data_IF_764863991925
#
_entry.id   IF_764863991925
#
_cell.length_a   1.000
_cell.length_b   1.000
_cell.length_c   1.000
_cell.angle_alpha   90.00
_cell.angle_beta   90.00
_cell.angle_gamma   90.00
#
_symmetry.space_group_name_H-M   'P 1'
#
loop_
_entity.id
_entity.type
_entity.pdbx_description
1 polymer ?
#
# COMPACT_ATOMS: atom_id res chain seq x y z
N UNK A 1 23.23 4.70 28.61
CA UNK A 1 23.47 5.48 27.19
C UNK A 1 23.05 4.87 26.19
N UNK A 2 22.45 6.00 25.40
CA UNK A 2 21.73 5.71 24.74
C UNK A 2 22.97 5.57 23.02
N UNK A 3 23.19 4.19 22.35
CA UNK A 3 24.50 4.03 21.85
C UNK A 3 23.83 5.54 20.72
N UNK A 4 25.38 6.11 19.84
CA UNK A 4 24.86 6.93 19.36
C UNK A 4 24.59 6.32 17.88
N UNK A 5 23.50 7.24 16.46
CA UNK A 5 23.32 6.80 15.81
C UNK A 5 24.58 5.72 14.43
N UNK A 6 25.70 6.23 14.75
CA UNK A 6 27.31 5.74 14.27
C UNK A 6 27.55 4.23 14.69
N UNK A 7 26.54 3.80 15.59
CA UNK A 7 26.85 2.08 15.41
C UNK A 7 25.92 1.01 14.85
N UNK A 8 24.49 1.87 14.10
CA UNK A 8 24.09 0.75 13.03
C UNK A 8 24.37 0.52 11.89
N UNK A 9 24.50 -0.45 11.22
CA UNK A 9 24.76 -1.13 9.80
C UNK A 9 23.70 0.47 8.85
N UNK A 10 24.55 0.50 8.02
CA UNK A 10 23.42 1.37 6.67
C UNK A 10 22.02 0.95 6.60
N UNK A 11 22.53 -0.85 6.33
CA UNK A 11 21.40 -1.29 6.23
C UNK A 11 20.03 -0.72 6.64
N UNK A 12 20.00 -1.19 8.11
CA UNK A 12 18.88 -1.02 9.06
C UNK A 12 18.53 1.09 9.12
N UNK A 13 19.36 1.52 8.88
CA UNK A 13 18.86 3.11 8.58
C UNK A 13 18.13 3.27 7.06
N UNK A 14 18.53 2.88 6.56
CA UNK A 14 17.96 3.22 5.00
C UNK A 14 16.32 2.30 5.76
N UNK A 15 16.54 1.21 5.84
CA UNK A 15 15.37 0.79 5.89
C UNK A 15 14.21 1.38 6.43
N UNK A 16 15.25 2.00 7.75
CA UNK A 16 14.17 2.81 8.60
C UNK A 16 13.60 3.83 8.01
N UNK A 17 14.40 4.43 7.25
CA UNK A 17 13.87 5.85 6.62
C UNK A 17 13.19 5.45 6.26
N UNK A 18 12.74 4.37 4.92
CA UNK A 18 12.38 3.77 4.06
C UNK A 18 10.79 3.91 4.35
N UNK A 19 10.71 3.02 5.83
CA UNK A 19 9.18 3.40 6.47
C UNK A 19 8.79 4.90 6.55
N UNK A 20 8.86 6.04 6.83
CA UNK A 20 8.88 7.63 6.64
C UNK A 20 8.95 7.82 5.92
N UNK A 21 9.50 7.57 4.60
CA UNK A 21 9.26 7.90 3.27
C UNK A 21 7.92 7.42 2.79
N UNK A 22 7.43 6.35 3.09
CA UNK A 22 6.72 5.65 2.47
C UNK A 22 5.35 5.95 3.20
N UNK A 23 5.51 6.41 4.39
CA UNK A 23 4.36 6.97 5.17
C UNK A 23 4.21 8.50 4.63
N UNK A 24 4.81 9.13 4.39
CA UNK A 24 4.87 10.46 3.68
C UNK A 24 4.02 10.08 2.42
N UNK A 25 4.31 9.05 1.67
CA UNK A 25 4.25 8.79 0.25
C UNK A 25 2.65 8.87 0.41
N UNK A 26 2.22 7.69 1.41
CA UNK A 26 0.89 7.47 1.72
C UNK A 26 -0.02 8.64 1.78
N UNK A 27 0.38 10.10 3.01
CA UNK A 27 -0.27 10.74 2.99
C UNK A 27 -0.56 11.85 1.94
N UNK A 28 0.79 11.84 1.27
CA UNK A 28 0.32 12.38 0.22
C UNK A 28 -0.57 11.96 -1.23
N UNK A 29 -0.78 11.01 -1.44
CA UNK A 29 -1.53 10.11 -2.43
C UNK A 29 -3.00 9.89 -1.82
N UNK A 30 -2.91 10.32 -0.14
CA UNK A 30 -4.04 10.46 -0.18
C UNK A 30 -4.89 12.01 0.23
N UNK A 31 -4.39 13.18 0.39
CA UNK A 31 -4.32 14.26 -0.12
C UNK A 31 -4.71 14.45 -1.12
N UNK A 32 -4.08 13.87 -2.27
CA UNK A 32 -4.71 14.09 -3.79
C UNK A 32 -5.54 13.65 -4.21
N UNK A 33 -6.35 11.97 -3.43
CA UNK A 33 -7.10 11.44 -3.24
C UNK A 33 -8.57 12.13 -3.13
N UNK A 34 -8.58 12.57 -1.94
CA UNK A 34 -9.21 13.40 -1.42
C UNK A 34 -9.93 14.89 -2.23
N UNK A 35 -8.54 15.04 -2.43
CA UNK A 35 -8.70 16.41 -2.94
C UNK A 35 -9.12 16.61 -4.96
N UNK A 36 -8.98 15.38 -5.92
CA UNK A 36 -9.38 15.38 -6.96
C UNK A 36 -11.12 14.52 -6.42
N UNK A 37 -11.68 13.77 -5.52
CA UNK A 37 -12.91 13.48 -5.66
C UNK A 37 -13.61 14.64 -4.98
N UNK A 38 -13.35 15.47 -4.01
CA UNK A 38 -13.77 16.62 -3.75
C UNK A 38 -14.15 17.45 -5.20
N UNK A 39 -13.35 17.62 -6.17
CA UNK A 39 -13.78 17.97 -7.52
C UNK A 39 -14.86 17.44 -8.66
N UNK A 40 -14.86 16.02 -7.92
CA UNK A 40 -15.94 15.36 -9.09
C UNK A 40 -17.26 16.20 -8.41
N UNK A 41 -17.91 16.66 -10.02
CA UNK A 41 -19.26 17.57 -9.55
C UNK A 41 -19.14 19.03 -9.46
N UNK A 42 -18.05 19.48 -9.66
CA UNK A 42 -17.92 20.80 -10.09
C UNK A 42 -17.59 21.03 -11.20
N UNK A 43 -18.93 21.95 -12.32
CA UNK A 43 -18.98 21.65 -13.23
C UNK A 43 -17.75 22.41 -14.59
N UNK A 44 -16.92 23.47 -13.50
CA UNK A 44 -15.73 24.52 -14.40
C UNK A 44 -14.45 23.88 -14.49
N UNK A 45 -13.84 22.28 -14.02
CA UNK A 45 -13.00 21.61 -14.79
C UNK A 45 -13.05 21.50 -15.71
N UNK A 46 -12.66 21.20 -16.99
CA UNK A 46 -12.41 21.56 -18.68
C UNK A 46 -12.50 19.89 -19.06
N UNK A 47 -12.46 18.72 -18.25
CA UNK A 47 -13.08 17.92 -17.96
C UNK A 47 -13.23 16.54 -17.06
N UNK A 48 -14.36 16.74 -16.80
CA UNK A 48 -15.03 15.59 -15.19
C UNK A 48 -14.05 13.95 -15.50
N UNK A 49 -13.89 13.69 -16.33
CA UNK A 49 -13.64 12.42 -16.93
C UNK A 49 -11.47 12.28 -16.31
N UNK A 50 -11.50 13.80 -16.49
CA UNK A 50 -9.84 13.77 -15.73
C UNK A 50 -9.87 13.65 -14.55
N UNK A 51 -10.25 14.49 -13.43
CA UNK A 51 -10.17 14.51 -12.71
C UNK A 51 -10.80 12.76 -11.71
N UNK A 52 -11.47 12.03 -12.24
CA UNK A 52 -11.97 10.89 -11.69
C UNK A 52 -10.50 9.85 -11.91
N UNK A 53 -9.74 10.14 -13.24
CA UNK A 53 -8.67 9.27 -13.43
C UNK A 53 -7.82 9.54 -12.64
N UNK A 54 -7.55 10.97 -12.67
CA UNK A 54 -6.60 11.03 -11.23
C UNK A 54 -6.73 10.57 -9.90
N UNK A 55 -7.98 10.71 -9.35
CA UNK A 55 -8.38 10.11 -8.16
C UNK A 55 -8.08 8.64 -8.13
N UNK A 56 -8.69 7.81 -8.97
CA UNK A 56 -7.79 6.46 -9.68
C UNK A 56 -6.37 6.42 -9.04
N UNK A 57 -5.74 6.93 -9.85
CA UNK A 57 -3.93 7.07 -9.58
C UNK A 57 -3.69 7.36 -8.38
N UNK A 58 -3.90 7.92 -7.60
CA UNK A 58 -3.56 8.90 -6.23
C UNK A 58 -3.98 7.35 -5.67
N UNK A 59 -5.48 6.75 -5.66
CA UNK A 59 -5.69 5.39 -5.14
C UNK A 59 -4.76 4.88 -4.91
N UNK A 60 -4.20 3.92 -6.42
CA UNK A 60 -3.24 3.02 -7.21
C UNK A 60 -1.76 3.47 -6.25
N UNK A 61 -1.48 4.73 -5.93
CA UNK A 61 -0.30 5.20 -5.51
C UNK A 61 -0.29 4.61 -3.87
N UNK A 62 -1.12 4.92 -3.48
CA UNK A 62 -1.76 4.96 -2.37
C UNK A 62 -1.83 3.32 -1.53
N UNK A 63 -1.96 2.48 -2.13
CA UNK A 63 -2.39 0.68 -2.21
C UNK A 63 -0.87 0.49 -2.19
N UNK A 64 -0.21 0.81 -3.47
CA UNK A 64 0.84 0.86 -3.69
C UNK A 64 2.49 0.72 -2.58
N UNK A 65 1.67 2.34 -1.71
CA UNK A 65 2.58 2.71 -0.62
C UNK A 65 2.29 1.66 0.18
N UNK A 66 1.43 0.67 0.15
CA UNK A 66 0.97 0.05 1.76
C UNK A 66 1.72 -1.36 1.39
N UNK A 67 2.04 -1.97 0.48
CA UNK A 67 2.18 -2.92 0.09
C UNK A 67 3.88 -2.44 0.33
N UNK A 68 4.19 -1.54 -0.31
CA UNK A 68 6.20 -1.50 -0.35
C UNK A 68 6.35 -1.28 1.30
N UNK A 69 5.73 -0.45 2.19
CA UNK A 69 5.64 -0.62 3.62
C UNK A 69 6.10 -1.94 3.76
N UNK A 70 5.07 -2.81 4.15
CA UNK A 70 5.30 -4.40 4.42
C UNK A 70 6.52 -4.66 3.59
N UNK A 71 7.10 -4.74 2.45
CA UNK A 71 8.13 -5.08 2.19
C UNK A 71 9.22 -4.56 2.69
N UNK A 72 9.52 -3.23 3.35
CA UNK A 72 10.40 -2.46 3.96
C UNK A 72 10.77 -2.87 5.54
N UNK A 73 9.72 -3.39 5.95
CA UNK A 73 9.12 -3.80 7.06
C UNK A 73 9.86 -5.35 7.57
N UNK A 74 9.54 -6.22 6.33
CA UNK A 74 10.37 -7.25 6.38
C UNK A 74 11.55 -7.28 5.86
N UNK A 75 12.09 -6.49 5.21
CA UNK A 75 13.74 -6.02 5.18
C UNK A 75 14.19 -5.60 6.05
N UNK A 76 13.88 -4.68 7.33
CA UNK A 76 13.89 -4.31 8.45
C UNK A 76 14.22 -5.63 9.41
N UNK A 77 13.18 -6.22 9.53
CA UNK A 77 14.03 -7.59 10.33
C UNK A 77 14.60 -8.24 9.99
N UNK A 78 14.73 -9.04 8.84
CA UNK A 78 15.99 -9.44 8.44
C UNK A 78 17.13 -8.81 8.47
N UNK A 79 17.70 -7.13 8.10
CA UNK A 79 18.47 -6.04 8.38
C UNK A 79 18.98 -6.64 9.88
N UNK A 80 18.35 -6.26 10.78
CA UNK A 80 18.27 -6.53 11.77
C UNK A 80 19.01 -7.56 12.24
N UNK A 81 18.14 -9.04 12.22
CA UNK A 81 18.48 -10.41 12.35
C UNK A 81 20.05 -10.79 11.85
N UNK A 82 20.30 -9.96 10.89
CA UNK A 82 21.79 -10.31 10.39
C UNK A 82 22.76 -9.21 10.67
N UNK A 83 22.83 -7.93 11.49
CA UNK A 83 23.37 -7.14 11.31
C UNK A 83 24.22 -7.46 12.91
N UNK A 84 25.47 -8.07 13.43
CA UNK A 84 26.26 -8.11 14.70
C UNK A 84 25.57 -7.31 15.95
N UNK A 85 26.08 -5.90 15.09
CA UNK A 85 25.94 -4.62 16.02
C UNK A 85 24.56 -4.19 16.51
N UNK A 86 23.39 -4.75 16.16
CA UNK A 86 22.38 -4.24 16.97
C UNK A 86 21.57 -5.47 17.75
N UNK A 87 22.86 -6.68 17.99
CA UNK A 87 22.21 -7.59 19.09
C UNK A 87 22.18 -7.13 20.48
N UNK A 88 21.22 -7.39 21.53
CA UNK A 88 20.90 -6.36 22.59
C UNK A 88 20.72 -5.53 22.37
N UNK A 89 20.61 -4.48 21.39
CA UNK A 89 20.27 -3.31 21.39
C UNK A 89 18.82 -2.72 21.03
N UNK A 90 18.48 -3.78 19.80
CA UNK A 90 17.49 -3.67 19.31
C UNK A 90 16.36 -4.07 19.89
N UNK A 91 15.27 -4.02 20.36
CA UNK A 91 13.66 -5.05 20.91
C UNK A 91 13.00 -5.60 19.84
N UNK A 92 14.01 -6.65 19.24
CA UNK A 92 13.34 -7.19 18.23
C UNK A 92 12.15 -7.62 17.98
N UNK A 93 11.56 -8.26 19.09
CA UNK A 93 10.14 -8.53 19.34
C UNK A 93 8.74 -6.99 19.21
N UNK A 94 9.38 -6.08 19.19
CA UNK A 94 8.40 -4.68 18.63
C UNK A 94 8.36 -4.92 17.28
N UNK A 95 9.76 -5.71 16.35
CA UNK A 95 9.24 -5.19 15.08
C UNK A 95 8.67 -6.27 14.76
N UNK A 96 8.41 -7.54 14.84
CA UNK A 96 8.03 -8.52 15.16
C UNK A 96 6.37 -8.32 15.14
N UNK A 97 5.73 -7.70 16.24
CA UNK A 97 4.62 -6.61 16.87
C UNK A 97 4.55 -6.16 15.88
N UNK A 98 5.21 -5.58 15.13
CA UNK A 98 5.21 -4.25 14.10
C UNK A 98 4.41 -5.24 12.89
N UNK A 99 4.52 -6.14 12.59
CA UNK A 99 4.95 -6.93 11.44
C UNK A 99 3.29 -7.38 11.25
N UNK A 100 3.00 -8.21 12.51
CA UNK A 100 1.46 -9.02 12.88
C UNK A 100 0.64 -7.80 12.80
N UNK A 101 0.86 -6.65 13.07
CA UNK A 101 -0.19 -5.55 13.29
C UNK A 101 -0.72 -4.86 11.28
N UNK A 102 0.95 -5.68 11.20
CA UNK A 102 0.33 -4.81 9.36
C UNK A 102 -0.58 -5.97 9.11
N UNK A 103 -0.28 -7.31 9.02
CA UNK A 103 -1.18 -8.28 8.30
C UNK A 103 -2.63 -8.03 9.35
N UNK A 104 -2.79 -7.38 10.65
CA UNK A 104 -4.28 -7.21 11.05
C UNK A 104 -4.77 -5.94 10.61
N UNK A 105 -3.89 -4.95 10.17
CA UNK A 105 -4.67 -4.16 9.53
C UNK A 105 -4.59 -4.05 8.12
N UNK A 106 -4.10 -4.48 7.57
CA UNK A 106 -3.88 -4.74 6.23
C UNK A 106 -4.18 -6.08 5.14
N UNK A 107 -4.65 -6.80 5.48
CA UNK A 107 -5.02 -8.54 5.06
C UNK A 107 -4.94 -8.81 4.14
N UNK A 108 -5.53 -7.75 3.05
CA UNK A 108 -5.56 -7.96 1.73
C UNK A 108 -4.83 -6.97 0.77
N UNK A 109 -3.77 -6.38 1.73
CA UNK A 109 -3.12 -5.58 0.63
C UNK A 109 -2.00 -5.74 -0.42
N UNK A 110 -2.04 -7.30 -0.29
CA UNK A 110 -0.61 -7.83 -1.57
C UNK A 110 -1.91 -8.21 -2.61
N UNK A 111 -3.02 -8.70 -2.14
CA UNK A 111 -4.00 -9.21 -3.21
C UNK A 111 -4.47 -7.93 -4.09
N UNK A 112 -4.84 -7.10 -3.30
CA UNK A 112 -5.39 -6.01 -3.89
C UNK A 112 -4.44 -5.37 -4.78
N UNK A 113 -3.11 -5.40 -4.61
CA UNK A 113 -1.53 -4.67 -5.49
C UNK A 113 -1.79 -5.75 -6.52
N UNK A 114 -1.78 -6.65 -6.21
CA UNK A 114 -1.71 -8.03 -7.49
C UNK A 114 -2.72 -8.01 -8.60
N UNK A 115 -3.87 -7.54 -8.23
CA UNK A 115 -4.98 -7.07 -9.12
C UNK A 115 -5.17 -5.39 -9.74
N UNK A 116 -4.56 -4.46 -8.81
CA UNK A 116 -3.73 -3.03 -9.77
C UNK A 116 -2.62 -3.50 -10.57
N UNK A 117 -2.01 -4.09 -10.47
CA UNK A 117 -0.60 -4.62 -11.58
C UNK A 117 -1.81 -5.06 -12.96
N UNK A 118 -2.10 -6.32 -12.35
CA UNK A 118 -2.57 -6.60 -13.55
C UNK A 118 -3.90 -5.98 -14.42
N UNK A 119 -4.40 -5.11 -13.58
CA UNK A 119 -5.10 -4.42 -14.41
C UNK A 119 -4.55 -3.30 -15.31
N UNK A 120 -3.31 -2.32 -14.70
CA UNK A 120 -2.44 -1.88 -15.66
C UNK A 120 -1.77 -2.31 -16.35
N UNK A 121 -1.23 -3.73 -16.81
CA UNK A 121 -1.01 -4.70 -17.69
C UNK A 121 -2.03 -5.02 -18.93
N UNK A 122 -3.50 -5.05 -18.52
CA UNK A 122 -4.22 -5.39 -19.54
C UNK A 122 -4.49 -3.90 -20.24
N UNK A 123 -4.56 -2.97 -19.41
CA UNK A 123 -4.86 -1.77 -20.08
C UNK A 123 -3.70 -1.18 -20.75
N UNK A 124 -2.33 -1.83 -20.91
CA UNK A 124 -1.33 -1.18 -21.59
C UNK A 124 -1.26 -2.13 -22.68
N UNK A 125 -1.96 -3.21 -22.99
CA UNK A 125 -1.82 -4.14 -24.44
C UNK A 125 -2.84 -4.19 -25.52
N UNK A 126 -2.85 -3.08 -26.23
CA UNK A 126 -4.36 -3.20 -27.36
C UNK A 126 -4.46 -4.27 -27.82
N UNK A 127 -5.76 -5.02 -27.68
CA UNK A 127 -5.77 -6.54 -28.24
C UNK A 127 -6.19 -7.17 -27.44
N UNK A 128 -5.91 -7.32 -25.64
CA UNK A 128 -5.99 -8.03 -24.95
C UNK A 128 -7.65 -8.13 -24.35
N UNK A 129 -7.69 -6.82 -24.30
CA UNK A 129 -8.94 -6.11 -23.03
C UNK A 129 -10.04 -6.88 -23.98
N UNK A 130 -10.32 -7.09 -25.29
CA UNK A 130 -11.25 -7.70 -25.91
C UNK A 130 -11.96 -9.05 -25.49
N UNK A 131 -11.33 -9.80 -25.06
CA UNK A 131 -11.96 -11.13 -24.19
C UNK A 131 -11.83 -11.19 -22.71
N UNK A 132 -12.01 -10.24 -22.36
CA UNK A 132 -12.13 -9.73 -20.68
C UNK A 132 -13.02 -8.65 -20.23
N UNK A 133 -13.81 -8.35 -21.11
CA UNK A 133 -14.65 -7.15 -20.80
C UNK A 133 -15.63 -7.73 -21.10
N UNK A 134 -16.31 -8.96 -20.21
CA UNK A 134 -17.86 -9.38 -20.45
C UNK A 134 -18.96 -8.75 -19.82
N UNK A 135 -19.68 -8.44 -20.83
CA UNK A 135 -20.99 -7.28 -20.59
C UNK A 135 -22.07 -7.59 -19.24
N UNK A 136 -22.16 -6.69 -18.93
CA UNK A 136 -22.67 -6.06 -17.68
C UNK A 136 -24.25 -7.08 -16.89
N UNK A 137 -24.60 -8.47 -17.52
CA UNK A 137 -25.71 -8.77 -17.01
C UNK A 137 -25.75 -10.19 -17.13
N UNK A 138 -24.75 -10.96 -16.42
CA UNK A 138 -24.82 -12.44 -16.16
C UNK A 138 -23.70 -12.69 -15.56
N UNK A 139 -23.33 -13.26 -14.28
CA UNK A 139 -22.52 -13.26 -13.36
C UNK A 139 -22.48 -14.88 -13.78
N UNK A 140 -22.13 -15.54 -14.71
CA UNK A 140 -21.80 -17.80 -14.36
C UNK A 140 -20.71 -17.57 -14.24
N UNK A 141 -20.46 -17.62 -13.03
CA UNK A 141 -19.53 -18.50 -12.18
C UNK A 141 -18.40 -19.56 -12.58
N UNK A 142 -19.02 -20.07 -13.72
CA UNK A 142 -18.88 -21.52 -13.87
C UNK A 142 -17.74 -21.91 -15.30
N UNK A 143 -17.09 -20.64 -15.88
CA UNK A 143 -16.30 -20.79 -16.72
C UNK A 143 -14.64 -21.06 -15.79
N UNK A 144 -14.38 -22.34 -16.50
CA UNK A 144 -12.85 -23.41 -15.98
C UNK A 144 -11.50 -22.51 -16.31
N UNK A 145 -11.89 -21.46 -16.76
CA UNK A 145 -10.19 -20.32 -16.21
C UNK A 145 -9.90 -19.37 -15.25
N UNK A 146 -8.34 -18.98 -14.80
CA UNK A 146 -9.03 -17.84 -14.39
C UNK A 146 -9.04 -16.65 -15.00
N UNK A 147 -10.46 -16.34 -15.03
CA UNK A 147 -11.07 -15.07 -15.39
C UNK A 147 -10.71 -14.30 -14.71
N UNK A 148 -9.47 -13.39 -14.96
CA UNK A 148 -9.58 -12.05 -14.18
C UNK A 148 -10.02 -10.94 -14.79
N UNK A 149 -11.01 -10.95 -14.20
CA UNK A 149 -12.56 -9.92 -14.14
C UNK A 149 -11.87 -8.44 -13.56
N UNK A 150 -11.21 -7.57 -14.20
CA UNK A 150 -10.65 -6.53 -13.05
C UNK A 150 -11.53 -5.39 -13.21
N UNK A 151 -12.41 -4.98 -12.08
CA UNK A 151 -13.39 -4.06 -11.78
C UNK A 151 -12.61 -3.74 -10.46
N UNK A 152 -12.13 -2.09 -10.81
CA UNK A 152 -11.56 -1.45 -9.89
C UNK A 152 -12.62 -0.53 -9.68
N UNK A 153 -13.43 -0.54 -8.39
CA UNK A 153 -14.37 0.09 -7.87
C UNK A 153 -14.14 0.91 -6.69
N UNK A 154 -14.32 2.46 -7.10
CA UNK A 154 -14.03 3.20 -5.52
C UNK A 154 -15.41 3.36 -4.64
N UNK A 155 -15.73 2.90 -3.46
CA UNK A 155 -16.76 3.70 -2.73
C UNK A 155 -16.32 4.03 -1.87
N UNK A 156 -16.30 5.10 -1.50
CA UNK A 156 -15.70 6.09 -0.67
C UNK A 156 -14.32 6.29 -0.42
N UNK A 157 -13.58 5.55 0.05
CA UNK A 157 -12.22 5.21 0.33
C UNK A 157 -11.78 3.94 0.20
N UNK A 158 -12.42 3.27 0.12
CA UNK A 158 -12.43 1.47 -0.47
C UNK A 158 -11.98 1.28 -1.82
N UNK A 159 -10.84 0.46 -2.00
CA UNK A 159 -10.72 0.07 -3.34
C UNK A 159 -10.75 -0.97 -3.32
N UNK A 160 -11.56 -2.26 -4.47
CA UNK A 160 -12.00 -3.12 -4.52
C UNK A 160 -11.27 -3.82 -5.92
N UNK A 161 -10.96 -4.88 -5.51
CA UNK A 161 -10.19 -5.94 -7.10
C UNK A 161 -10.90 -7.19 -6.60
N UNK A 162 -11.20 -7.04 -7.85
CA UNK A 162 -11.09 -8.67 -8.43
C UNK A 162 -9.96 -9.39 -9.01
N UNK A 163 -9.86 -10.34 -8.16
CA UNK A 163 -8.31 -11.25 -8.56
C UNK A 163 -8.70 -12.49 -8.28
N UNK A 164 -8.60 -13.43 -9.52
CA UNK A 164 -8.69 -14.81 -9.72
C UNK A 164 -10.20 -15.28 -8.95
N UNK A 165 -11.18 -14.27 -9.51
CA UNK A 165 -12.56 -15.10 -9.25
C UNK A 165 -12.88 -14.31 -7.35
N UNK A 166 -11.92 -13.69 -6.83
CA UNK A 166 -12.33 -13.71 -5.48
C UNK A 166 -12.11 -12.11 -5.56
N UNK A 167 -12.56 -11.61 -4.84
CA UNK A 167 -12.89 -9.90 -4.45
C UNK A 167 -11.82 -9.07 -3.61
N UNK A 168 -11.03 -8.54 -3.19
CA UNK A 168 -10.50 -8.04 -2.27
C UNK A 168 -10.65 -6.60 -2.16
N UNK A 169 -10.58 -5.88 -0.90
CA UNK A 169 -10.65 -4.85 -0.41
C UNK A 169 -9.29 -4.07 0.11
N UNK A 170 -8.95 -2.61 0.03
CA UNK A 170 -8.19 -1.88 0.74
C UNK A 170 -8.73 -0.56 1.25
N UNK A 171 -8.77 -0.10 1.83
CA UNK A 171 -9.06 1.44 2.61
C UNK A 171 -7.92 2.34 2.38
N UNK A 172 -8.75 3.10 1.52
CA UNK A 172 -7.58 4.78 1.63
C UNK A 172 -8.10 5.45 2.60
N UNK A 173 -8.02 5.72 3.72
CA UNK A 173 -8.60 6.64 4.85
C UNK A 173 -7.90 6.89 5.74
N UNK A 174 -7.98 8.05 6.17
CA UNK A 174 -7.37 8.87 7.51
C UNK A 174 -6.81 7.37 8.48
N UNK A 175 -7.76 6.41 8.69
CA UNK A 175 -7.66 5.52 9.05
C UNK A 175 -6.57 4.64 9.38
N UNK A 176 -6.24 4.23 7.45
CA UNK A 176 -4.96 3.26 7.09
C UNK A 176 -3.56 4.05 7.42
N UNK A 177 -3.39 5.47 7.36
CA UNK A 177 -2.22 6.62 7.52
C UNK A 177 -2.38 6.15 8.68
N UNK A 178 -3.40 6.46 9.88
CA UNK A 178 -2.94 6.37 11.59
C UNK A 178 -2.18 4.81 11.64
N UNK A 179 -2.72 3.61 11.20
CA UNK A 179 -2.50 2.32 11.03
C UNK A 179 -0.55 2.39 10.51
N UNK A 180 -0.56 3.07 9.66
CA UNK A 180 0.68 3.00 9.47
C UNK A 180 1.76 4.03 9.82
N UNK A 181 1.33 4.89 10.57
CA UNK A 181 1.65 5.61 12.14
C UNK A 181 2.47 4.67 13.09
N UNK A 182 1.19 3.76 13.32
CA UNK A 182 1.28 3.34 14.96
C UNK A 182 2.55 2.20 14.49
N UNK A 183 2.49 1.41 13.24
CA UNK A 183 3.54 0.02 12.91
C UNK A 183 5.10 0.62 12.54
N UNK A 184 4.74 2.02 12.21
CA UNK A 184 6.04 2.94 11.97
C UNK A 184 6.35 3.17 13.47
N UNK A 185 5.70 3.74 14.44
CA UNK A 185 6.48 4.23 15.71
C UNK A 185 6.92 3.00 16.12
N UNK A 186 6.29 1.73 16.31
CA UNK A 186 6.68 0.61 17.05
C UNK A 186 8.21 0.49 16.43
N UNK A 187 8.18 0.20 15.39
CA UNK A 187 9.48 0.31 14.32
C UNK A 187 10.86 1.41 15.57
N UNK A 188 10.42 2.46 15.72
CA UNK A 188 11.00 3.74 16.50
C UNK A 188 11.18 3.61 17.81
N UNK A 189 10.36 2.68 18.60
CA UNK A 189 10.43 2.55 20.09
C UNK A 189 11.15 1.22 20.12
N UNK A 190 11.17 0.12 19.14
CA UNK A 190 12.16 -0.70 18.89
C UNK A 190 13.95 -0.40 19.21
N UNK A 191 14.36 1.05 18.73
CA UNK A 191 15.68 1.19 18.07
C UNK A 191 15.54 2.35 19.64
N UNK A 192 14.54 2.89 20.09
CA UNK A 192 14.54 3.96 21.77
C UNK A 192 15.05 5.73 20.88
N UNK A 193 14.72 5.38 19.64
CA UNK A 193 14.95 6.86 18.78
C UNK A 193 14.77 6.82 17.55
N UNK A 194 14.64 7.88 16.96
CA UNK A 194 13.98 8.54 15.76
C UNK A 194 15.13 8.90 14.56
N UNK A 195 15.43 8.41 13.49
CA UNK A 195 16.33 8.86 12.16
C UNK A 195 16.40 10.03 11.91
N UNK A 196 15.46 10.54 12.01
CA UNK A 196 15.23 11.92 11.57
C UNK A 196 15.65 12.95 12.20
N UNK A 197 16.28 12.93 13.28
CA UNK A 197 17.21 13.77 14.14
C UNK A 197 18.51 13.84 13.62
#
# INVERSE_FOLDING_TARGET
MKSEPSEYCFCVINARKSLKKLENNFYSALVLFDYFRSKMGLENFNDPKSNYQLSEVAARDAISTVYYFKKSLIQLANNVSLCNDTNGIVKIDLIHRAQELYEEYFPEAEFVRHGIAHASQAMATPGRSRSTSLNDNNINTDSQGPQVIIRSSFHGSVVTVTYQGKEYSADISKKSLKNLQEIRQMTVDAFGFDVNV
#
